data_IF_562853042324
#
_entry.id   IF_562853042324
#
_cell.length_a   1.000
_cell.length_b   1.000
_cell.length_c   1.000
_cell.angle_alpha   90.00
_cell.angle_beta   90.00
_cell.angle_gamma   90.00
#
_symmetry.space_group_name_H-M   'P 1'
#
loop_
_entity.id
_entity.type
_entity.pdbx_description
1 polymer ?
#
# COMPACT_ATOMS: atom_id res chain seq x y z
N UNK A 1 12.90 -0.93 17.42
CA UNK A 1 13.01 -0.11 15.81
C UNK A 1 13.17 1.14 15.65
N UNK A 2 14.78 1.59 15.08
CA UNK A 2 14.27 3.02 14.91
C UNK A 2 13.38 3.72 13.99
N UNK A 3 13.58 4.86 14.07
CA UNK A 3 12.60 5.58 13.13
C UNK A 3 13.19 5.81 12.00
N UNK A 4 14.53 5.52 11.39
CA UNK A 4 14.87 5.18 10.09
C UNK A 4 13.90 3.71 9.47
N UNK A 5 13.74 2.66 10.47
CA UNK A 5 13.14 1.38 10.20
C UNK A 5 11.47 1.51 9.67
N UNK A 6 11.03 2.57 11.10
CA UNK A 6 9.55 2.94 11.12
C UNK A 6 9.53 3.02 9.29
N UNK A 7 10.54 4.08 9.22
CA UNK A 7 10.04 5.04 7.95
C UNK A 7 9.71 4.30 6.59
N UNK A 8 10.56 3.20 6.57
CA UNK A 8 10.75 1.72 5.63
C UNK A 8 9.72 1.16 5.73
N UNK A 9 9.37 0.92 6.81
CA UNK A 9 8.05 -0.15 6.66
C UNK A 9 6.70 0.70 6.64
N UNK A 10 6.32 1.97 6.60
CA UNK A 10 5.48 2.75 6.40
C UNK A 10 5.79 2.89 4.98
N UNK A 11 6.31 3.10 4.52
CA UNK A 11 6.51 3.59 2.68
C UNK A 11 6.84 2.28 1.86
N UNK A 12 6.95 1.08 2.79
CA UNK A 12 6.78 -0.47 1.88
C UNK A 12 5.42 -0.45 1.96
N UNK A 13 4.51 0.12 2.87
CA UNK A 13 3.11 -1.13 3.40
C UNK A 13 2.42 0.14 2.22
N UNK A 14 3.09 0.98 2.11
CA UNK A 14 2.35 2.72 0.90
C UNK A 14 2.32 1.67 -0.68
N UNK A 15 3.19 1.06 -0.80
CA UNK A 15 4.26 1.00 -2.04
C UNK A 15 2.79 -0.07 -2.45
N UNK A 16 2.86 -1.54 -1.32
CA UNK A 16 2.37 -2.83 -1.58
C UNK A 16 0.71 -2.00 -1.83
N UNK A 17 -0.16 -1.25 -0.95
CA UNK A 17 -1.14 -1.05 -0.78
C UNK A 17 -1.49 0.00 -2.70
N UNK A 18 -0.68 0.25 -3.04
CA UNK A 18 -0.54 0.99 -4.36
C UNK A 18 -0.65 -0.23 -5.40
N UNK A 19 0.25 -1.28 -5.32
CA UNK A 19 0.29 -2.65 -6.04
C UNK A 19 -0.33 -3.35 -6.28
N UNK A 20 -1.38 -3.83 -4.82
CA UNK A 20 -2.14 -4.58 -4.60
C UNK A 20 -3.55 -4.37 -5.39
N UNK A 21 -4.03 -2.78 -5.60
CA UNK A 21 -5.45 -2.24 -5.99
C UNK A 21 -5.99 -3.62 -7.09
N UNK A 22 -7.22 -3.68 -7.26
CA UNK A 22 -8.33 -4.47 -7.94
C UNK A 22 -7.84 -4.08 -9.63
N UNK A 23 -8.13 -2.45 -9.58
CA UNK A 23 -8.55 -2.28 -10.81
C UNK A 23 -6.99 -1.68 -11.34
N UNK A 24 -6.28 -1.97 -12.68
CA UNK A 24 -5.14 -2.07 -12.76
C UNK A 24 -4.93 -0.23 -13.52
N UNK A 25 -6.34 0.16 -13.36
CA UNK A 25 -5.98 2.24 -13.86
C UNK A 25 -5.35 2.25 -11.87
N UNK A 26 -5.33 1.48 -10.88
CA UNK A 26 -4.90 2.71 -9.99
C UNK A 26 -3.73 2.17 -9.42
N UNK A 27 -2.99 0.91 -10.01
CA UNK A 27 -1.77 0.26 -9.94
C UNK A 27 -0.59 1.61 -10.48
N UNK A 28 0.35 2.03 -9.52
CA UNK A 28 1.51 2.78 -10.46
C UNK A 28 1.96 2.22 -11.50
N UNK A 29 3.14 2.30 -12.13
CA UNK A 29 4.42 2.11 -13.42
C UNK A 29 5.29 1.34 -12.38
N UNK A 30 5.97 0.43 -12.78
CA UNK A 30 6.98 -0.09 -12.36
C UNK A 30 7.91 1.47 -11.77
N UNK A 31 8.62 2.70 -13.06
CA UNK A 31 8.88 3.49 -13.15
C UNK A 31 8.20 4.44 -11.48
N UNK A 32 7.38 4.85 -11.56
CA UNK A 32 6.62 5.14 -10.30
C UNK A 32 7.13 4.76 -9.08
N UNK A 33 6.62 3.19 -8.66
CA UNK A 33 7.26 2.31 -7.85
C UNK A 33 8.67 2.21 -7.62
N UNK A 34 9.19 2.85 -8.36
CA UNK A 34 10.94 2.94 -8.39
C UNK A 34 11.10 4.10 -7.08
N UNK A 35 10.76 5.15 -8.02
CA UNK A 35 10.54 7.03 -7.28
C UNK A 35 9.87 6.95 -6.05
N UNK A 36 8.95 5.80 -5.61
CA UNK A 36 8.27 6.05 -4.66
C UNK A 36 8.99 5.29 -3.21
N UNK A 37 9.96 4.54 -4.11
CA UNK A 37 10.70 3.33 -2.80
C UNK A 37 12.34 4.33 -2.68
N UNK A 38 12.60 5.30 -3.85
CA UNK A 38 13.95 5.65 -3.72
C UNK A 38 14.12 7.05 -3.29
N UNK A 39 12.65 7.37 -3.17
CA UNK A 39 12.48 8.96 -2.54
C UNK A 39 12.78 9.00 -1.18
N UNK A 40 13.26 10.26 -0.71
CA UNK A 40 13.90 9.93 1.05
C UNK A 40 12.46 10.59 1.93
N UNK A 41 11.91 11.38 0.95
CA UNK A 41 10.63 11.80 1.24
C UNK A 41 9.30 10.41 2.15
N UNK A 42 8.50 10.35 3.05
CA UNK A 42 7.73 9.95 3.54
C UNK A 42 6.69 10.12 3.10
N UNK A 43 6.28 11.31 2.59
CA UNK A 43 5.14 11.59 2.27
C UNK A 43 4.50 10.96 0.87
N UNK A 44 4.41 10.05 0.71
CA UNK A 44 3.58 9.35 -0.31
C UNK A 44 2.14 9.66 -0.06
N UNK A 45 1.28 10.11 -1.08
CA UNK A 45 -0.31 9.94 -1.50
C UNK A 45 -1.15 8.56 -1.38
N UNK A 46 -1.72 8.38 0.11
CA UNK A 46 -2.73 7.56 0.41
C UNK A 46 -3.44 7.01 -0.78
N UNK A 47 -3.28 5.27 -0.50
CA UNK A 47 -3.72 5.37 -1.97
C UNK A 47 -5.47 5.09 -1.86
N UNK A 48 -6.08 4.96 -3.26
CA UNK A 48 -7.51 4.79 -3.11
C UNK A 48 -7.89 3.40 -2.35
N UNK A 49 -8.92 3.57 -1.51
CA UNK A 49 -9.67 2.11 -0.76
C UNK A 49 -9.62 1.69 -2.25
N UNK A 50 -9.20 0.53 -1.83
CA UNK A 50 -9.26 -0.89 -2.53
C UNK A 50 -10.70 -1.41 -1.55
N UNK A 51 -11.85 -2.04 -2.36
CA UNK A 51 -12.67 -2.98 -1.86
C UNK A 51 -12.44 -4.10 -1.28
N UNK A 52 -11.19 -4.93 -1.25
CA UNK A 52 -10.47 -5.88 -1.29
C UNK A 52 -10.60 -6.06 0.64
N UNK A 53 -9.96 -5.09 1.14
CA UNK A 53 -10.51 -4.89 2.71
C UNK A 53 -11.72 -4.91 3.38
N UNK A 54 -12.79 -4.27 2.60
CA UNK A 54 -14.17 -4.43 3.32
C UNK A 54 -14.79 -5.89 3.10
N UNK A 55 -14.23 -7.06 2.67
CA UNK A 55 -14.66 -8.15 2.41
C UNK A 55 -14.40 -9.49 3.13
N UNK A 56 -13.07 -8.93 4.25
CA UNK A 56 -12.74 -9.96 5.43
C UNK A 56 -12.91 -9.45 6.61
N UNK A 57 -14.16 -9.04 6.56
CA UNK A 57 -14.73 -8.19 8.52
C UNK A 57 -16.52 -9.18 8.42
N UNK A 58 -16.84 -10.01 7.52
CA UNK A 58 -17.64 -10.81 8.00
C UNK A 58 -17.86 -12.13 7.45
N UNK A 59 -16.65 -12.92 7.27
CA UNK A 59 -17.03 -14.20 8.22
C UNK A 59 -17.38 -14.23 9.46
N UNK A 60 -18.70 -14.23 10.23
CA UNK A 60 -19.24 -14.80 11.06
C UNK A 60 -19.40 -16.30 10.43
N UNK A 61 -19.26 -17.07 11.62
CA UNK A 61 -18.81 -18.36 11.38
C UNK A 61 -19.97 -18.97 11.16
N UNK A 62 -19.98 -19.96 10.56
CA UNK A 62 -21.08 -21.12 9.87
C UNK A 62 -20.55 -22.64 9.63
N UNK A 63 -19.81 -23.33 10.51
CA UNK A 63 -19.95 -24.58 10.82
C UNK A 63 -18.63 -25.29 11.42
#
# INVERSE_FOLDING_TARGET
MTESENSIMRKMIMVAFWCIQTKPIHRPSMTKVLKMLESEDELLEIPPKSLIFSVDMSCNDSE
#
